data_IF_474686657448
#
_entry.id   IF_474686657448
#
_cell.length_a   1.000
_cell.length_b   1.000
_cell.length_c   1.000
_cell.angle_alpha   90.00
_cell.angle_beta   90.00
_cell.angle_gamma   90.00
#
_symmetry.space_group_name_H-M   'P 1'
#
loop_
_entity.id
_entity.type
_entity.pdbx_description
1 polymer ?
#
# COMPACT_ATOMS: atom_id res chain seq x y z
N UNK A 1 -9.68 0.77 3.22
CA UNK A 1 -8.85 1.47 3.27
C UNK A 1 -7.50 1.13 3.33
N UNK A 2 -6.21 1.46 2.72
CA UNK A 2 -5.30 1.08 2.41
C UNK A 2 -4.03 1.89 2.84
N UNK A 3 -3.04 2.07 3.54
CA UNK A 3 -2.20 3.09 4.00
C UNK A 3 -0.70 2.91 3.14
N UNK A 4 -0.19 3.27 2.25
CA UNK A 4 0.93 2.81 1.91
C UNK A 4 2.11 3.99 2.48
N UNK A 5 3.38 3.16 3.16
CA UNK A 5 4.19 3.78 3.38
C UNK A 5 5.58 4.12 3.13
N UNK A 6 6.26 5.11 3.01
CA UNK A 6 7.37 4.99 1.97
C UNK A 6 8.41 6.32 2.90
N UNK A 7 9.15 6.41 2.37
CA UNK A 7 10.59 7.12 2.96
C UNK A 7 10.00 8.57 3.91
N UNK A 8 9.59 8.90 2.41
CA UNK A 8 8.87 10.22 2.24
C UNK A 8 7.60 10.73 2.84
N UNK A 9 6.71 9.96 3.74
CA UNK A 9 5.90 10.06 4.42
C UNK A 9 4.69 9.02 4.43
N UNK A 10 3.46 8.83 4.30
CA UNK A 10 2.46 8.11 4.17
C UNK A 10 1.28 8.45 3.23
N UNK A 11 0.97 7.53 2.35
CA UNK A 11 -0.17 8.18 1.45
C UNK A 11 -1.02 7.06 1.81
N UNK A 12 -2.18 7.75 1.77
CA UNK A 12 -3.64 6.24 2.49
C UNK A 12 -4.74 6.60 0.85
N UNK A 13 -5.03 5.47 0.55
CA UNK A 13 -5.66 4.70 -0.76
C UNK A 13 -6.88 4.33 -0.51
N UNK A 14 -7.89 3.96 -1.32
CA UNK A 14 -9.05 3.21 -1.66
C UNK A 14 -8.69 1.81 -1.72
N UNK A 15 -7.97 1.61 -2.95
CA UNK A 15 -7.81 0.99 -3.94
C UNK A 15 -6.17 0.94 -4.41
N UNK A 16 -5.53 -0.15 -4.30
CA UNK A 16 -4.11 -0.46 -4.84
C UNK A 16 -4.11 -1.02 -6.18
N UNK A 17 -3.83 -1.25 -7.14
CA UNK A 17 -2.84 -2.22 -8.41
C UNK A 17 -1.47 -3.01 -7.93
N UNK A 18 -1.16 -3.86 -8.01
CA UNK A 18 0.48 -4.36 -8.19
C UNK A 18 1.13 -4.44 -9.00
N UNK A 19 1.63 -3.81 -9.92
CA UNK A 19 2.38 -3.80 -11.37
C UNK A 19 3.37 -4.42 -11.20
N UNK A 20 4.30 -4.48 -12.13
CA UNK A 20 5.83 -5.19 -12.40
C UNK A 20 6.86 -4.70 -11.95
N UNK A 21 6.74 -3.16 -11.63
CA UNK A 21 7.40 -2.39 -11.01
C UNK A 21 7.14 -1.44 -9.72
N UNK A 22 5.80 -1.59 -9.60
CA UNK A 22 5.37 -0.82 -7.98
C UNK A 22 3.98 -0.85 -7.86
N UNK A 23 3.86 -0.20 -7.18
CA UNK A 23 2.09 0.14 -6.83
C UNK A 23 1.40 0.98 -7.82
N UNK A 24 0.21 1.22 -8.17
CA UNK A 24 -0.29 2.48 -8.04
C UNK A 24 -1.55 2.32 -7.13
N UNK A 25 -1.94 3.13 -6.56
CA UNK A 25 -2.85 3.94 -5.29
C UNK A 25 -3.86 4.90 -6.24
N UNK A 26 -4.97 3.92 -5.48
CA UNK A 26 -6.20 4.98 -6.23
C UNK A 26 -7.16 5.41 -5.18
N UNK A 27 -7.97 6.34 -5.51
CA UNK A 27 -9.13 6.90 -4.35
C UNK A 27 -10.57 6.03 -4.83
N UNK A 28 -11.39 6.41 -4.11
CA UNK A 28 -12.31 5.84 -4.13
C UNK A 28 -13.39 6.24 -5.15
N UNK A 29 -12.83 7.10 -6.44
CA UNK A 29 -13.39 7.36 -7.47
C UNK A 29 -12.96 6.41 -8.95
N UNK A 30 -11.99 5.40 -8.26
CA UNK A 30 -10.84 4.91 -9.36
C UNK A 30 -9.98 6.06 -9.50
N UNK A 31 -9.82 6.89 -9.35
CA UNK A 31 -8.81 7.78 -9.57
C UNK A 31 -7.03 7.51 -9.06
N UNK A 32 -6.19 7.72 -10.59
CA UNK A 32 -5.35 7.32 -9.76
C UNK A 32 -4.43 8.54 -8.79
N UNK A 33 -4.31 8.10 -7.64
CA UNK A 33 -3.76 9.50 -6.62
C UNK A 33 -2.21 9.29 -6.87
N UNK A 34 -1.41 8.05 -6.61
CA UNK A 34 -0.07 7.59 -7.07
C UNK A 34 0.75 6.95 -7.60
N UNK A 35 1.52 6.92 -7.94
CA UNK A 35 2.69 5.20 -8.10
C UNK A 35 3.60 5.28 -7.03
N UNK A 36 4.13 3.97 -6.32
CA UNK A 36 5.12 3.92 -5.53
C UNK A 36 5.41 2.62 -6.35
N UNK A 37 7.14 3.42 -6.44
CA UNK A 37 7.64 2.14 -7.24
C UNK A 37 8.02 0.83 -5.89
N UNK A 38 8.14 0.14 -6.29
CA UNK A 38 8.49 -1.41 -4.77
C UNK A 38 10.23 -0.67 -4.44
N UNK A 39 10.75 0.17 -5.10
CA UNK A 39 12.03 0.45 -4.50
C UNK A 39 11.83 1.52 -3.29
N UNK A 40 10.79 2.12 -2.93
CA UNK A 40 10.36 3.08 -2.12
C UNK A 40 9.21 2.90 -1.47
N UNK A 41 8.41 1.38 -1.88
CA UNK A 41 7.43 0.43 -0.85
C UNK A 41 7.80 0.07 0.65
N UNK A 42 8.10 0.56 1.52
CA UNK A 42 8.38 0.25 2.53
C UNK A 42 7.28 -0.28 3.51
N UNK A 43 5.96 -0.38 3.29
CA UNK A 43 5.02 -1.29 3.88
C UNK A 43 3.65 -1.04 3.28
N UNK A 44 2.60 -2.06 2.69
CA UNK A 44 1.46 -1.76 2.62
C UNK A 44 0.66 -2.38 4.00
N UNK A 45 0.04 -1.23 5.00
CA UNK A 45 -1.08 -1.51 5.91
C UNK A 45 -2.23 -1.45 4.99
N UNK A 46 -3.21 -2.38 5.00
CA UNK A 46 -4.47 -2.53 5.21
C UNK A 46 -5.60 -2.47 6.43
N UNK A 47 -6.75 -2.28 6.48
CA UNK A 47 -7.41 -2.41 7.31
C UNK A 47 -7.50 -3.85 8.29
N UNK A 48 -7.27 -4.73 7.47
CA UNK A 48 -7.20 -6.13 7.67
C UNK A 48 -6.18 -6.56 8.31
N UNK A 49 -5.25 -6.23 8.01
CA UNK A 49 -3.68 -6.88 8.42
C UNK A 49 -3.71 -6.63 9.99
N UNK A 50 -4.67 -5.39 10.86
CA UNK A 50 -4.89 -6.16 11.86
C UNK A 50 -5.81 -7.02 12.68
N UNK A 51 -6.10 -7.79 11.87
CA UNK A 51 -6.36 -9.20 12.53
C UNK A 51 -5.71 -10.46 12.35
N UNK A 52 -3.87 -10.30 11.82
CA UNK A 52 -3.29 -11.52 11.78
C UNK A 52 -2.50 -10.93 12.83
N UNK A 53 -2.40 -11.42 13.85
CA UNK A 53 -1.48 -11.63 15.07
C UNK A 53 -1.05 -12.52 14.37
N UNK A 54 0.10 -12.57 14.33
CA UNK A 54 1.42 -13.65 14.32
C UNK A 54 2.55 -13.75 13.50
N UNK A 55 3.92 -13.42 13.76
CA UNK A 55 4.68 -13.17 12.96
C UNK A 55 5.15 -14.93 12.35
N UNK A 56 5.04 -15.66 11.36
CA UNK A 56 5.42 -16.97 10.80
C UNK A 56 6.84 -16.47 9.88
N UNK A 57 7.93 -16.71 11.23
CA UNK A 57 9.02 -17.23 10.98
C UNK A 57 9.23 -18.60 11.00
N UNK A 58 9.55 -19.04 9.52
CA UNK A 58 9.85 -20.52 9.72
C UNK A 58 11.24 -20.42 8.59
#
# INVERSE_FOLDING_TARGET
MYRAILPNGQLECEHYERGEQGVDLYDGDDELLAFVPYQNLEALLTEAAYETDEPSVM
#
